data_IF_107245127714
#
_entry.id   IF_107245127714
#
_cell.length_a   1.000
_cell.length_b   1.000
_cell.length_c   1.000
_cell.angle_alpha   90.00
_cell.angle_beta   90.00
_cell.angle_gamma   90.00
#
_symmetry.space_group_name_H-M   'P 1'
#
loop_
_entity.id
_entity.type
_entity.pdbx_description
1 polymer ?
#
# COMPACT_ATOMS: atom_id res chain seq x y z
N UNK A 1 10.34 -32.15 -13.05
CA UNK A 1 11.75 -31.63 -13.83
C UNK A 1 11.74 -31.98 -14.93
N UNK A 2 11.90 -30.96 -15.94
CA UNK A 2 11.43 -30.84 -17.20
C UNK A 2 13.13 -31.23 -18.20
N UNK A 3 12.64 -32.14 -18.85
CA UNK A 3 13.80 -32.62 -19.84
C UNK A 3 13.37 -32.36 -21.39
N UNK A 4 14.50 -32.36 -22.62
CA UNK A 4 14.61 -32.31 -23.59
C UNK A 4 15.50 -33.85 -24.22
N UNK A 5 14.69 -34.03 -24.90
CA UNK A 5 15.31 -35.40 -26.09
C UNK A 5 14.54 -35.96 -27.20
N UNK A 6 15.29 -34.82 -28.32
CA UNK A 6 14.77 -35.23 -29.79
C UNK A 6 13.80 -34.60 -29.94
N UNK A 7 12.38 -34.24 -28.72
CA UNK A 7 11.44 -33.43 -28.34
C UNK A 7 11.06 -33.07 -27.13
N UNK A 8 10.43 -32.19 -26.62
CA UNK A 8 10.09 -31.48 -25.43
C UNK A 8 9.46 -32.21 -24.76
N UNK A 9 9.70 -32.89 -23.26
CA UNK A 9 8.84 -33.44 -22.59
C UNK A 9 9.09 -32.50 -21.27
N UNK A 10 7.41 -32.04 -21.10
CA UNK A 10 7.27 -30.98 -20.12
C UNK A 10 7.16 -32.10 -18.49
N UNK A 11 6.76 -31.71 -17.59
CA UNK A 11 6.17 -32.16 -16.48
C UNK A 11 4.73 -31.95 -16.88
N UNK A 12 4.15 -33.62 -16.86
CA UNK A 12 2.80 -33.65 -16.21
C UNK A 12 2.22 -33.30 -15.12
N UNK A 13 2.99 -33.57 -14.11
CA UNK A 13 2.68 -33.84 -12.56
C UNK A 13 4.01 -32.92 -11.88
N UNK A 14 3.52 -32.75 -10.41
CA UNK A 14 4.30 -31.64 -9.22
C UNK A 14 3.95 -30.42 -9.66
N UNK A 15 4.83 -29.56 -8.73
CA UNK A 15 5.08 -27.86 -8.89
C UNK A 15 4.46 -27.85 -10.57
N UNK A 16 5.33 -28.01 -11.19
CA UNK A 16 5.70 -27.24 -12.59
C UNK A 16 5.02 -27.57 -14.09
N UNK A 17 4.01 -28.76 -13.05
CA UNK A 17 2.88 -29.27 -14.10
C UNK A 17 2.17 -28.01 -15.12
N UNK A 18 2.14 -28.30 -16.23
CA UNK A 18 1.06 -27.41 -17.02
C UNK A 18 1.27 -26.00 -17.02
N UNK A 19 2.88 -25.79 -16.67
CA UNK A 19 3.24 -24.45 -16.51
C UNK A 19 4.44 -23.87 -17.06
N UNK A 20 5.38 -25.29 -17.31
CA UNK A 20 6.88 -24.97 -18.04
C UNK A 20 6.66 -25.50 -19.57
N UNK A 21 7.11 -24.64 -19.92
CA UNK A 21 7.23 -24.70 -21.64
C UNK A 21 8.80 -24.94 -22.38
N UNK A 22 8.72 -25.51 -23.54
CA UNK A 22 10.31 -25.21 -24.56
C UNK A 22 10.05 -23.93 -24.68
N UNK A 23 11.26 -23.31 -24.76
CA UNK A 23 11.41 -22.01 -26.02
C UNK A 23 12.84 -22.00 -26.03
N UNK A 24 13.65 -22.66 -25.95
CA UNK A 24 14.81 -23.18 -26.75
C UNK A 24 14.78 -23.51 -28.14
N UNK A 25 16.41 -23.34 -28.60
CA UNK A 25 16.30 -23.91 -29.82
C UNK A 25 17.89 -25.08 -29.74
N UNK A 26 17.39 -26.40 -30.03
CA UNK A 26 18.70 -26.71 -29.71
C UNK A 26 19.82 -27.18 -30.70
N UNK A 27 19.42 -27.08 -31.82
CA UNK A 27 19.91 -26.59 -33.20
C UNK A 27 20.75 -24.93 -32.92
N UNK A 28 20.73 -24.71 -32.39
CA UNK A 28 21.61 -23.16 -32.04
C UNK A 28 22.03 -23.20 -30.47
N UNK A 29 22.44 -24.33 -29.47
CA UNK A 29 22.82 -24.45 -28.76
C UNK A 29 22.11 -23.54 -27.30
N UNK A 30 20.84 -23.77 -28.02
CA UNK A 30 19.63 -22.81 -26.73
C UNK A 30 19.07 -23.89 -25.92
N UNK A 31 18.51 -23.78 -25.07
CA UNK A 31 18.01 -24.95 -24.01
C UNK A 31 17.09 -24.36 -23.15
N UNK A 32 16.73 -23.21 -23.25
CA UNK A 32 15.69 -22.14 -22.94
C UNK A 32 14.33 -22.77 -22.34
N UNK A 33 13.97 -22.18 -21.08
CA UNK A 33 12.47 -23.12 -20.86
C UNK A 33 11.81 -21.40 -20.32
N UNK A 34 10.64 -22.42 -20.53
CA UNK A 34 9.44 -20.59 -19.63
C UNK A 34 9.23 -21.59 -19.00
N UNK A 35 8.81 -20.68 -17.13
CA UNK A 35 7.84 -21.34 -16.09
C UNK A 35 6.52 -19.77 -16.11
N UNK A 36 5.73 -20.33 -16.55
CA UNK A 36 4.09 -19.46 -16.62
C UNK A 36 3.76 -19.35 -15.49
N UNK A 37 3.19 -18.23 -14.99
CA UNK A 37 2.52 -17.79 -13.70
C UNK A 37 3.21 -18.80 -12.66
N UNK A 38 4.31 -17.46 -12.26
CA UNK A 38 5.53 -18.08 -11.35
C UNK A 38 4.59 -17.74 -10.10
N UNK A 39 4.80 -18.70 -9.34
CA UNK A 39 4.36 -18.26 -7.73
C UNK A 39 5.48 -18.73 -6.66
N UNK A 40 5.43 -17.98 -5.10
CA UNK A 40 6.05 -17.72 -4.68
C UNK A 40 7.10 -19.24 -4.07
N UNK A 41 6.24 -20.23 -4.56
CA UNK A 41 6.98 -21.58 -4.09
C UNK A 41 7.70 -21.57 -4.86
N UNK A 42 7.82 -21.22 -6.27
CA UNK A 42 8.75 -21.84 -7.53
C UNK A 42 9.97 -20.97 -7.26
N UNK A 43 10.03 -19.97 -5.66
CA UNK A 43 11.60 -19.16 -4.98
C UNK A 43 12.56 -20.94 -5.09
N UNK A 44 13.70 -20.89 -5.60
CA UNK A 44 15.20 -21.59 -5.10
C UNK A 44 15.89 -21.51 -6.02
N UNK A 45 16.97 -22.76 -6.47
CA UNK A 45 18.13 -22.93 -7.34
C UNK A 45 17.43 -23.85 -7.79
N UNK A 46 17.35 -23.75 -9.48
CA UNK A 46 17.37 -23.74 -10.67
C UNK A 46 18.64 -24.80 -11.00
N UNK A 47 18.42 -25.96 -11.77
CA UNK A 47 19.77 -26.39 -11.99
C UNK A 47 19.58 -27.00 -13.32
N UNK A 48 20.69 -26.59 -14.41
CA UNK A 48 20.28 -27.18 -15.58
C UNK A 48 21.52 -28.26 -16.07
N UNK A 49 21.00 -29.19 -17.01
CA UNK A 49 22.09 -29.91 -17.25
C UNK A 49 21.41 -30.27 -18.96
N UNK A 50 22.90 -30.00 -19.28
CA UNK A 50 22.81 -30.75 -20.88
C UNK A 50 23.91 -31.69 -21.02
N UNK A 51 23.20 -32.64 -21.58
CA UNK A 51 24.20 -33.90 -22.02
C UNK A 51 24.28 -34.38 -23.20
N UNK A 52 25.26 -34.62 -23.69
CA UNK A 52 25.77 -34.49 -25.25
C UNK A 52 26.43 -35.83 -24.93
N UNK A 53 25.80 -37.00 -25.68
CA UNK A 53 26.43 -38.21 -25.69
C UNK A 53 27.34 -38.81 -27.45
N UNK A 54 28.44 -38.58 -27.26
CA UNK A 54 29.20 -39.68 -25.95
C UNK A 54 29.68 -39.12 -24.55
N UNK A 55 29.61 -37.67 -24.70
CA UNK A 55 30.25 -36.43 -23.77
C UNK A 55 28.93 -36.58 -22.56
N UNK A 56 29.19 -37.59 -21.71
CA UNK A 56 27.83 -36.96 -20.63
C UNK A 56 28.19 -36.30 -19.68
N UNK A 57 29.59 -35.91 -19.72
CA UNK A 57 30.45 -34.94 -18.50
C UNK A 57 30.00 -33.66 -18.84
N UNK A 58 28.50 -32.70 -18.75
CA UNK A 58 28.51 -31.38 -19.19
C UNK A 58 28.30 -30.91 -17.57
N UNK A 59 28.97 -29.53 -17.54
CA UNK A 59 28.66 -28.99 -16.41
C UNK A 59 27.22 -28.39 -16.15
N UNK A 60 26.67 -28.51 -14.90
CA UNK A 60 25.83 -27.88 -14.30
C UNK A 60 25.78 -26.27 -14.28
N UNK A 61 24.56 -25.88 -14.91
CA UNK A 61 24.28 -24.30 -15.01
C UNK A 61 23.48 -24.35 -13.48
N UNK A 62 23.80 -23.41 -12.61
CA UNK A 62 23.05 -23.19 -11.46
C UNK A 62 22.48 -21.65 -11.20
N UNK A 63 20.92 -21.44 -11.36
CA UNK A 63 20.71 -20.10 -11.58
C UNK A 63 19.16 -19.98 -9.89
N UNK A 64 19.84 -18.81 -9.21
CA UNK A 64 19.19 -18.58 -8.21
C UNK A 64 17.48 -18.22 -8.61
N UNK A 65 16.51 -18.29 -8.35
CA UNK A 65 15.16 -17.47 -8.85
C UNK A 65 14.90 -17.14 -7.26
N UNK A 66 14.77 -15.92 -6.93
CA UNK A 66 13.84 -14.77 -5.88
C UNK A 66 12.12 -14.96 -6.26
N UNK A 67 11.47 -15.08 -5.98
CA UNK A 67 9.69 -14.69 -6.42
C UNK A 67 9.48 -14.11 -5.13
N UNK A 68 9.69 -12.25 -4.99
CA UNK A 68 8.72 -12.08 -4.31
C UNK A 68 7.17 -11.20 -4.64
N UNK A 69 6.34 -11.25 -3.68
CA UNK A 69 5.24 -10.25 -3.72
C UNK A 69 5.25 -8.91 -3.77
N UNK A 70 4.81 -8.83 -5.18
CA UNK A 70 4.59 -7.32 -5.25
C UNK A 70 3.78 -6.92 -4.82
N UNK A 71 3.79 -5.91 -3.72
CA UNK A 71 2.93 -4.90 -3.60
C UNK A 71 2.03 -4.36 -4.24
N UNK A 72 1.04 -4.04 -4.68
CA UNK A 72 0.49 -3.28 -5.69
C UNK A 72 0.47 -2.00 -4.91
N UNK A 73 1.35 -1.37 -5.35
CA UNK A 73 1.18 0.58 -4.73
C UNK A 73 -0.07 1.33 -4.71
N UNK A 74 -0.69 0.82 -5.71
CA UNK A 74 -2.41 1.64 -5.98
C UNK A 74 -2.93 1.10 -4.49
N UNK A 75 -2.83 0.12 -4.00
CA UNK A 75 -4.08 -0.30 -2.77
C UNK A 75 -3.47 0.43 -1.49
N UNK A 76 -1.90 0.68 -1.27
CA UNK A 76 -1.14 1.32 -0.02
C UNK A 76 -1.84 2.74 -0.09
N UNK A 77 -1.32 3.17 -1.62
CA UNK A 77 -2.17 4.52 -1.63
C UNK A 77 -2.95 4.72 -1.75
N UNK A 78 -4.17 4.38 -2.24
CA UNK A 78 -5.96 4.43 -1.49
C UNK A 78 -6.00 4.56 -0.12
N UNK A 79 -5.37 3.67 0.38
CA UNK A 79 -5.69 3.74 2.38
C UNK A 79 -4.84 4.90 2.56
N UNK A 80 -3.64 5.05 2.07
CA UNK A 80 -2.77 6.39 2.76
C UNK A 80 -3.76 7.48 2.18
N UNK A 81 -4.45 7.54 1.40
CA UNK A 81 -5.47 9.13 1.00
C UNK A 81 -6.61 9.02 1.60
N UNK A 82 -6.90 7.73 2.04
CA UNK A 82 -8.21 7.75 2.77
C UNK A 82 -8.79 8.09 4.47
N UNK A 83 -7.35 8.10 5.01
CA UNK A 83 -6.94 8.06 6.42
C UNK A 83 -6.40 9.74 6.15
N UNK A 84 -5.27 9.91 5.37
CA UNK A 84 -5.31 11.52 5.26
C UNK A 84 -6.23 12.45 4.53
N UNK A 85 -7.65 12.06 4.28
CA UNK A 85 -8.72 13.14 4.26
C UNK A 85 -9.19 13.08 5.31
N UNK A 86 -9.50 11.68 5.78
CA UNK A 86 -10.57 11.98 7.17
C UNK A 86 -10.22 12.35 8.52
N UNK A 87 -8.63 12.07 8.40
CA UNK A 87 -7.57 12.76 9.65
C UNK A 87 -7.49 14.41 9.73
N UNK A 88 -7.55 15.01 8.61
CA UNK A 88 -7.49 15.82 8.12
C UNK A 88 -8.91 16.60 8.01
N UNK A 89 -10.42 16.66 7.63
CA UNK A 89 -11.62 16.69 8.02
C UNK A 89 -11.89 16.61 9.67
N UNK A 90 -11.52 15.71 10.36
CA UNK A 90 -11.41 15.58 11.85
C UNK A 90 -10.95 16.83 12.36
N UNK A 91 -9.94 17.20 11.97
CA UNK A 91 -8.90 18.45 12.61
C UNK A 91 -9.67 19.35 12.60
N UNK A 92 -9.88 19.73 10.47
CA UNK A 92 -10.77 20.63 10.68
C UNK A 92 -12.29 21.02 11.52
N UNK A 93 -12.81 20.27 12.04
CA UNK A 93 -14.20 20.38 12.44
C UNK A 93 -13.43 20.24 14.09
N UNK A 94 -12.41 20.00 14.27
CA UNK A 94 -12.12 20.17 15.79
C UNK A 94 -11.62 21.74 15.93
N UNK A 95 -10.90 22.67 15.00
CA UNK A 95 -10.58 23.56 14.91
C UNK A 95 -11.62 24.73 15.03
N UNK A 96 -12.85 23.92 14.32
CA UNK A 96 -13.66 25.02 13.81
C UNK A 96 -14.87 25.04 15.01
N UNK A 97 -15.04 23.90 15.95
CA UNK A 97 -15.37 24.30 17.57
C UNK A 97 -14.82 24.60 17.83
N UNK A 98 -13.52 24.48 18.41
CA UNK A 98 -12.89 25.60 18.99
C UNK A 98 -12.78 27.30 18.72
N UNK A 99 -12.77 27.47 17.89
CA UNK A 99 -13.02 28.58 17.41
C UNK A 99 -14.73 28.99 17.89
N UNK A 100 -15.29 28.58 17.28
CA UNK A 100 -16.85 28.79 17.90
C UNK A 100 -17.42 28.87 19.73
N UNK A 101 -16.83 27.62 20.18
CA UNK A 101 -16.79 27.74 21.54
C UNK A 101 -15.82 29.31 21.69
N UNK A 102 -14.74 29.53 21.41
CA UNK A 102 -13.91 30.52 21.80
C UNK A 102 -14.65 31.65 21.59
N UNK A 103 -15.08 32.46 20.44
CA UNK A 103 -16.03 33.44 19.95
C UNK A 103 -17.60 33.49 21.00
N UNK A 104 -18.48 32.43 21.23
CA UNK A 104 -18.93 32.21 22.03
C UNK A 104 -19.32 32.45 23.74
N UNK A 105 -18.03 32.13 24.26
CA UNK A 105 -17.25 32.65 24.84
C UNK A 105 -17.05 33.90 25.37
N UNK A 106 -16.35 34.70 24.50
CA UNK A 106 -15.53 35.78 24.22
C UNK A 106 -17.48 37.02 24.35
N UNK A 107 -18.32 36.59 23.43
CA UNK A 107 -19.55 37.28 23.59
C UNK A 107 -20.16 37.23 25.11
N UNK A 108 -20.10 36.06 25.81
CA UNK A 108 -20.43 36.12 27.12
C UNK A 108 -20.49 36.88 28.03
N UNK A 109 -18.74 37.14 27.73
CA UNK A 109 -18.19 38.32 28.74
C UNK A 109 -18.05 40.32 28.15
N UNK A 110 -18.14 39.90 27.03
CA UNK A 110 -18.89 41.56 26.48
C UNK A 110 -20.28 41.84 26.80
N UNK A 111 -21.13 41.08 26.66
CA UNK A 111 -22.78 41.24 27.26
C UNK A 111 -22.64 41.35 28.35
N UNK A 112 -22.13 40.84 29.48
CA UNK A 112 -21.99 40.91 31.28
C UNK A 112 -21.84 42.60 31.05
N UNK A 113 -20.49 42.87 30.74
CA UNK A 113 -20.01 44.09 30.74
C UNK A 113 -20.95 45.10 30.23
N UNK A 114 -21.61 44.80 29.50
CA UNK A 114 -22.70 46.38 28.81
C UNK A 114 -24.33 46.23 29.80
N UNK A 115 -24.35 45.08 30.20
CA UNK A 115 -25.83 45.05 31.67
C UNK A 115 -25.14 45.48 32.46
N UNK A 116 -24.23 45.57 32.89
CA UNK A 116 -23.86 46.02 34.38
C UNK A 116 -23.52 47.92 33.86
N UNK A 117 -23.00 48.26 32.96
CA UNK A 117 -23.22 49.51 32.60
C UNK A 117 -24.93 50.08 32.88
N UNK A 118 -25.38 49.49 31.88
CA UNK A 118 -26.73 50.17 31.95
C UNK A 118 -27.65 49.70 33.72
N UNK A 119 -27.30 48.96 34.53
CA UNK A 119 -27.68 48.65 36.04
C UNK A 119 -26.95 50.24 36.41
N UNK A 120 -25.96 50.54 36.20
CA UNK A 120 -25.36 51.13 37.08
C UNK A 120 -25.86 52.76 36.19
N UNK A 121 -25.99 52.71 35.19
CA UNK A 121 -26.72 54.03 34.91
C UNK A 121 -28.44 54.13 34.94
N UNK A 122 -28.84 52.92 35.26
CA UNK A 122 -30.50 52.71 35.62
C UNK A 122 -30.46 53.83 37.33
N UNK A 123 -29.21 52.91 38.22
CA UNK A 123 -29.58 53.26 39.53
C UNK A 123 -28.80 54.99 40.03
N UNK A 124 -28.33 55.32 38.95
CA UNK A 124 -27.78 56.60 39.48
C UNK A 124 -29.45 58.03 38.77
N UNK A 125 -29.88 57.11 37.94
CA UNK A 125 -30.98 58.13 37.46
C UNK A 125 -32.15 57.79 38.46
N UNK A 126 -32.03 56.77 39.46
CA UNK A 126 -33.27 56.53 40.80
C UNK A 126 -33.08 57.34 41.71
N UNK A 127 -32.02 57.76 41.84
CA UNK A 127 -31.12 58.57 43.26
C UNK A 127 -31.22 59.99 42.54
N UNK A 128 -31.03 60.60 41.46
CA UNK A 128 -31.42 62.07 41.21
C UNK A 128 -32.59 61.96 41.48
N UNK A 129 -33.94 61.41 41.22
CA UNK A 129 -35.11 61.50 40.86
C UNK A 129 -35.84 61.20 41.76
N UNK A 130 -35.63 61.26 43.29
CA UNK A 130 -35.79 60.96 44.84
C UNK A 130 -35.51 62.16 45.59
N UNK A 131 -34.49 63.24 45.14
CA UNK A 131 -34.35 64.59 45.66
C UNK A 131 -35.23 65.71 45.13
#
# INVERSE_FOLDING_TARGET
IFFFHMEPYPPTKGRFANRAFWDGNPKRNDGSIIIRNIQPMDNGTYLCQIKNPPDVHGEVGEIMVSVVDQVKFSEIMLLMLVIGVGSAVIIAIVIVVVLVRYYRKQRTHSTAVSVMECKEKLNDKSHNVTA
#
